data_IF_481338452746
#
_entry.id   IF_481338452746
#
_cell.length_a   1.000
_cell.length_b   1.000
_cell.length_c   1.000
_cell.angle_alpha   90.00
_cell.angle_beta   90.00
_cell.angle_gamma   90.00
#
_symmetry.space_group_name_H-M   'P 1'
#
loop_
_entity.id
_entity.type
_entity.pdbx_description
1 polymer ?
#
# COMPACT_ATOMS: atom_id res chain seq x y z
N UNK A 1 -4.77 -20.33 -0.57
CA UNK A 1 -4.49 -19.41 -1.38
C UNK A 1 -5.74 -18.37 -1.90
N UNK A 2 -5.24 -17.24 -1.19
CA UNK A 2 -6.31 -16.16 -1.08
C UNK A 2 -5.86 -14.76 -1.72
N UNK A 3 -6.43 -13.81 -2.66
CA UNK A 3 -6.57 -12.92 -3.60
C UNK A 3 -7.31 -12.01 -2.65
N UNK A 4 -6.84 -10.67 -2.85
CA UNK A 4 -7.66 -9.45 -2.74
C UNK A 4 -7.89 -8.68 -4.07
N UNK A 5 -8.72 -7.84 -4.30
CA UNK A 5 -8.55 -6.68 -5.57
C UNK A 5 -9.09 -5.51 -4.75
N UNK A 6 -8.65 -4.09 -4.98
CA UNK A 6 -8.61 -3.37 -4.50
C UNK A 6 -10.38 -2.49 -5.38
N UNK A 7 -11.09 -1.82 -4.67
CA UNK A 7 -12.23 -1.60 -5.10
C UNK A 7 -12.48 -0.76 -6.81
N UNK A 8 -11.16 -0.28 -6.88
CA UNK A 8 -11.03 0.31 -8.33
C UNK A 8 -10.22 -0.80 -9.10
N UNK A 9 -10.09 -1.89 -8.96
CA UNK A 9 -9.24 -3.42 -9.85
C UNK A 9 -8.08 -3.22 -9.57
N UNK A 10 -7.44 -1.41 -9.71
CA UNK A 10 -5.76 -1.57 -10.04
C UNK A 10 -4.70 -2.00 -9.07
N UNK A 11 -5.12 -2.35 -7.77
CA UNK A 11 -4.60 -3.46 -6.79
C UNK A 11 -4.82 -4.94 -6.88
N UNK A 12 -4.13 -6.14 -7.28
CA UNK A 12 -3.87 -6.58 -6.60
C UNK A 12 -2.80 -7.38 -5.28
N UNK A 13 -3.72 -7.55 -4.19
CA UNK A 13 -3.17 -8.17 -3.14
C UNK A 13 -2.80 -9.67 -3.08
N UNK A 14 -1.97 -10.78 -2.80
CA UNK A 14 -2.10 -12.21 -2.83
C UNK A 14 -0.53 -12.46 -2.05
N UNK A 15 -1.37 -13.48 -1.52
CA UNK A 15 -0.38 -14.34 -0.22
C UNK A 15 0.37 -15.29 -1.87
N UNK A 16 1.92 -15.29 -1.69
CA UNK A 16 2.35 -16.56 -2.39
C UNK A 16 2.35 -17.86 -1.78
N UNK A 17 2.96 -18.50 -2.08
CA UNK A 17 2.59 -20.68 -1.65
C UNK A 17 4.04 -20.66 -1.35
N UNK A 18 3.99 -21.17 -0.30
CA UNK A 18 5.24 -21.69 0.22
C UNK A 18 4.49 -23.55 0.50
N UNK A 19 5.36 -24.22 -0.29
CA UNK A 19 5.58 -26.01 -0.05
C UNK A 19 6.66 -26.03 0.04
N UNK A 20 7.00 -27.85 0.69
CA UNK A 20 8.11 -28.31 1.00
C UNK A 20 9.30 -28.29 -0.07
N UNK A 21 8.96 -28.08 -1.66
CA UNK A 21 9.13 -28.15 -2.86
C UNK A 21 9.29 -27.21 -3.59
N UNK A 22 8.27 -25.70 -3.22
CA UNK A 22 8.25 -24.61 -4.38
C UNK A 22 9.50 -23.54 -3.29
N UNK A 23 10.26 -23.10 -3.98
CA UNK A 23 10.75 -21.99 -3.36
C UNK A 23 9.88 -20.52 -3.41
N UNK A 24 9.84 -20.18 -2.28
CA UNK A 24 8.95 -18.65 -2.92
C UNK A 24 9.94 -17.65 -3.05
N UNK A 25 8.72 -17.01 -3.66
CA UNK A 25 9.09 -15.75 -4.64
C UNK A 25 10.52 -14.99 -3.99
N UNK A 26 11.74 -15.20 -4.69
CA UNK A 26 12.56 -13.78 -3.85
C UNK A 26 12.42 -12.79 -3.30
N UNK A 27 12.67 -12.33 -2.02
CA UNK A 27 12.14 -10.80 -1.60
C UNK A 27 11.35 -11.14 -0.22
N UNK A 28 11.09 -12.53 -0.45
CA UNK A 28 10.40 -12.41 1.07
C UNK A 28 10.95 -12.56 2.57
N UNK A 29 9.89 -12.76 3.38
CA UNK A 29 11.09 -12.52 4.64
C UNK A 29 10.37 -13.87 5.53
N UNK A 30 9.66 -14.99 5.20
CA UNK A 30 9.66 -16.22 5.79
C UNK A 30 8.94 -17.19 4.43
N UNK A 31 8.02 -18.05 5.28
CA UNK A 31 7.02 -18.87 4.55
C UNK A 31 6.50 -18.48 3.47
N UNK A 32 5.11 -18.65 3.61
CA UNK A 32 4.38 -17.69 2.71
C UNK A 32 4.34 -15.88 3.26
N UNK A 33 4.63 -15.13 2.20
CA UNK A 33 4.34 -13.76 2.34
C UNK A 33 3.34 -13.29 1.33
N UNK A 34 3.02 -11.66 1.72
CA UNK A 34 2.05 -11.25 1.41
C UNK A 34 2.60 -9.99 0.09
N UNK A 35 2.28 -9.84 -1.09
CA UNK A 35 2.76 -9.06 -2.20
C UNK A 35 1.42 -8.17 -2.88
N UNK A 36 2.21 -7.51 -3.49
CA UNK A 36 0.96 -6.24 -3.92
C UNK A 36 1.50 -6.16 -5.57
N UNK A 37 0.86 -6.34 -6.24
CA UNK A 37 0.97 -6.22 -8.04
C UNK A 37 -0.03 -4.57 -8.27
N UNK A 38 0.43 -3.81 -8.97
CA UNK A 38 -0.21 -2.80 -9.32
C UNK A 38 -0.15 -2.60 -10.92
N UNK A 39 -1.21 -2.16 -11.79
CA UNK A 39 -1.67 -1.63 -12.99
C UNK A 39 -2.16 -0.22 -13.18
N UNK A 40 -1.66 0.05 -14.01
CA UNK A 40 -2.15 1.41 -14.58
C UNK A 40 -3.56 1.76 -14.72
N UNK A 41 -4.27 0.69 -15.48
CA UNK A 41 -5.39 0.67 -15.83
C UNK A 41 -6.33 -0.66 -15.60
N UNK A 42 -7.52 -0.90 -15.77
CA UNK A 42 -8.31 -1.94 -15.70
C UNK A 42 -7.99 -3.21 -16.45
N UNK A 43 -7.26 -2.77 -17.84
CA UNK A 43 -7.33 -3.26 -18.96
C UNK A 43 -5.43 -3.36 -19.28
N UNK A 44 -5.07 -2.66 -18.59
CA UNK A 44 -3.41 -2.73 -18.37
C UNK A 44 -2.45 -3.93 -17.89
N UNK A 45 -1.86 -4.74 -18.34
CA UNK A 45 -1.33 -6.00 -17.71
C UNK A 45 -0.47 -5.59 -15.71
N UNK A 46 -0.69 -6.47 -15.19
CA UNK A 46 0.01 -6.43 -13.95
C UNK A 46 1.44 -6.01 -14.24
N UNK A 47 2.06 -5.04 -12.92
CA UNK A 47 3.43 -5.11 -12.71
C UNK A 47 4.05 -6.09 -12.35
N UNK A 48 4.95 -6.32 -11.91
CA UNK A 48 6.14 -6.83 -11.18
C UNK A 48 5.61 -6.93 -9.67
N UNK A 49 5.19 -7.81 -8.81
CA UNK A 49 4.44 -7.99 -7.57
C UNK A 49 5.76 -7.22 -6.95
N UNK A 50 5.87 -6.61 -5.40
CA UNK A 50 6.33 -6.21 -4.43
C UNK A 50 5.45 -6.67 -3.03
N UNK A 51 6.86 -7.22 -2.69
CA UNK A 51 6.63 -7.66 -1.28
C UNK A 51 6.18 -6.56 -0.30
N UNK A 52 5.19 -6.50 0.72
CA UNK A 52 4.63 -5.99 1.80
C UNK A 52 5.76 -5.40 3.33
N UNK A 53 6.42 -6.18 3.37
CA UNK A 53 7.93 -5.65 4.03
C UNK A 53 7.64 -6.58 5.35
N UNK A 54 8.44 -6.27 6.66
CA UNK A 54 8.27 -6.81 7.58
C UNK A 54 7.22 -5.87 8.61
N UNK A 55 6.76 -5.16 8.21
CA UNK A 55 5.45 -4.88 8.78
C UNK A 55 4.12 -5.79 8.86
N UNK A 56 4.11 -5.96 7.24
CA UNK A 56 2.92 -7.31 7.27
C UNK A 56 3.55 -8.81 7.26
N UNK A 57 4.49 -8.50 7.15
CA UNK A 57 5.16 -10.25 6.91
C UNK A 57 6.03 -10.52 7.85
N UNK A 58 5.74 -11.41 8.31
CA UNK A 58 6.79 -12.33 9.51
C UNK A 58 7.72 -13.51 9.22
N UNK A 59 7.99 -13.66 10.13
CA UNK A 59 9.45 -14.42 9.79
C UNK A 59 8.54 -16.41 9.47
N UNK A 60 7.07 -16.16 9.94
CA UNK A 60 6.36 -17.79 9.61
C UNK A 60 5.53 -17.21 8.51
N UNK A 61 4.39 -17.70 8.58
CA UNK A 61 3.47 -17.76 7.41
C UNK A 61 2.22 -16.46 7.34
N UNK A 62 2.14 -15.74 6.49
CA UNK A 62 1.12 -14.51 6.08
C UNK A 62 0.47 -14.84 4.88
N UNK A 63 -0.75 -14.67 5.13
CA UNK A 63 -1.60 -14.67 3.97
C UNK A 63 -3.21 -14.66 3.98
N UNK A 64 -3.70 -15.03 3.20
CA UNK A 64 -5.48 -14.28 3.19
C UNK A 64 -5.58 -12.86 2.71
N UNK A 65 -4.96 -11.97 2.27
CA UNK A 65 -4.82 -10.83 2.62
C UNK A 65 -6.63 -10.25 2.16
N UNK A 66 -6.77 -9.18 2.60
CA UNK A 66 -8.00 -8.72 2.15
C UNK A 66 -8.26 -7.55 2.82
N UNK A 67 -8.45 -6.49 1.61
CA UNK A 67 -8.92 -5.15 1.50
C UNK A 67 -10.11 -4.54 2.20
N UNK A 68 -10.47 -3.42 3.10
CA UNK A 68 -11.92 -2.92 3.71
C UNK A 68 -12.20 -2.74 2.15
N UNK A 69 -13.50 -2.49 2.71
CA UNK A 69 -14.19 -1.81 1.16
C UNK A 69 -13.81 -0.03 0.77
N UNK A 70 -13.36 0.60 1.76
CA UNK A 70 -12.37 1.57 1.78
C UNK A 70 -10.88 1.71 1.70
N UNK A 71 -10.69 0.61 1.01
CA UNK A 71 -9.31 0.34 0.85
C UNK A 71 -7.55 1.07 1.72
N UNK A 72 -8.31 1.26 2.90
CA UNK A 72 -6.83 2.05 4.06
C UNK A 72 -6.74 0.86 4.74
N UNK A 73 -7.88 -0.31 5.38
CA UNK A 73 -7.14 -1.43 5.89
C UNK A 73 -7.03 -2.47 5.46
N UNK A 74 -5.78 -3.41 6.00
CA UNK A 74 -5.69 -4.93 5.47
C UNK A 74 -5.60 -5.42 6.13
N UNK A 75 -6.72 -6.72 6.36
CA UNK A 75 -6.90 -7.97 7.21
C UNK A 75 -6.00 -9.42 6.34
N UNK A 76 -5.40 -9.96 7.19
CA UNK A 76 -4.70 -11.17 6.85
C UNK A 76 -4.83 -12.23 8.35
N UNK A 77 -4.23 -13.41 8.04
CA UNK A 77 -3.76 -14.08 9.02
C UNK A 77 -1.86 -14.10 8.89
N UNK A 78 -2.02 -14.48 9.82
CA UNK A 78 -0.42 -14.42 10.16
C UNK A 78 0.13 -15.36 11.51
N UNK A 79 1.66 -16.08 11.47
CA UNK A 79 1.66 -16.77 12.42
C UNK A 79 2.72 -16.64 13.21
N UNK A 80 2.88 -14.98 13.49
CA UNK A 80 3.62 -14.50 13.94
C UNK A 80 4.40 -14.84 15.11
N UNK A 81 3.79 -15.75 15.81
CA UNK A 81 4.42 -16.60 17.45
C UNK A 81 4.23 -17.70 17.63
N UNK A 82 4.14 -18.68 16.01
CA UNK A 82 4.61 -19.92 16.08
C UNK A 82 3.59 -20.63 16.38
N UNK A 83 2.66 -20.77 17.53
CA UNK A 83 1.97 -21.11 18.18
C UNK A 83 0.47 -21.13 17.62
N UNK A 84 0.18 -19.93 16.95
CA UNK A 84 -1.40 -19.92 16.72
C UNK A 84 -1.63 -18.62 15.21
N UNK A 85 -2.17 -19.61 14.03
CA UNK A 85 -2.59 -18.65 13.59
C UNK A 85 -3.95 -17.33 13.41
N UNK A 86 -3.44 -15.99 13.52
CA UNK A 86 -4.46 -14.90 14.35
C UNK A 86 -4.55 -13.97 12.85
N UNK A 87 -5.77 -13.95 13.51
CA UNK A 87 -6.33 -12.73 12.30
C UNK A 87 -5.74 -11.12 12.52
N UNK A 88 -5.16 -10.84 11.53
CA UNK A 88 -4.10 -9.38 11.86
C UNK A 88 -4.81 -8.05 11.06
N UNK A 89 -4.71 -6.68 11.46
CA UNK A 89 -5.10 -5.76 10.50
C UNK A 89 -4.06 -5.12 10.78
N UNK A 90 -3.60 -4.32 9.69
CA UNK A 90 -2.80 -3.08 9.25
C UNK A 90 -3.22 -1.91 8.81
N UNK A 91 -3.53 -0.72 9.06
CA UNK A 91 -3.45 0.45 8.19
C UNK A 91 -2.71 0.52 6.60
N UNK A 92 -3.36 0.81 6.06
CA UNK A 92 -2.52 0.88 4.36
C UNK A 92 -2.09 2.90 4.59
N UNK A 93 -1.26 3.40 4.95
CA UNK A 93 -1.03 4.62 4.86
C UNK A 93 -0.37 5.14 3.24
N UNK A 94 -1.05 6.50 2.73
CA UNK A 94 -0.33 7.32 1.71
C UNK A 94 1.50 7.59 1.94
N UNK A 95 2.23 7.41 1.61
CA UNK A 95 3.27 8.61 1.65
C UNK A 95 3.07 9.74 0.84
N UNK A 96 3.50 10.77 2.27
CA UNK A 96 2.96 12.36 1.78
C UNK A 96 3.94 13.38 2.21
N UNK A 97 5.06 12.40 2.85
CA UNK A 97 6.66 13.07 2.81
C UNK A 97 7.43 12.76 0.88
N UNK A 98 6.92 13.42 -0.03
CA UNK A 98 7.74 13.28 -1.43
C UNK A 98 8.84 13.65 -1.55
N UNK A 99 9.74 14.33 -0.46
CA UNK A 99 11.21 14.33 -0.05
C UNK A 99 11.75 13.97 0.24
N UNK A 100 10.83 12.97 0.79
CA UNK A 100 11.83 12.09 2.65
C UNK A 100 12.63 13.11 3.59
N UNK A 101 12.31 14.50 3.50
CA UNK A 101 12.42 14.87 4.79
C UNK A 101 12.27 15.20 6.12
N UNK A 102 11.51 14.12 6.26
CA UNK A 102 10.67 13.77 7.48
C UNK A 102 9.38 14.66 8.17
N UNK A 103 8.91 15.76 6.86
CA UNK A 103 7.86 16.43 6.90
C UNK A 103 6.66 16.81 5.89
N UNK A 104 6.21 17.12 6.53
CA UNK A 104 4.80 17.24 5.26
C UNK A 104 4.23 18.72 5.11
N UNK A 105 5.23 19.02 4.00
CA UNK A 105 5.33 20.72 4.13
C UNK A 105 4.65 21.33 2.10
N UNK A 106 4.91 22.63 1.96
CA UNK A 106 4.66 23.40 1.05
C UNK A 106 5.86 22.39 -0.35
N UNK A 107 7.07 22.10 0.15
CA UNK A 107 7.49 21.44 -0.78
C UNK A 107 7.35 20.32 -1.62
N UNK A 108 6.85 19.37 -0.39
CA UNK A 108 5.21 18.15 -1.17
C UNK A 108 4.38 18.65 -1.52
N UNK A 109 3.97 19.88 -1.72
CA UNK A 109 2.60 19.92 -2.34
C UNK A 109 3.35 20.80 -3.51
N UNK A 110 4.37 20.84 -3.80
CA UNK A 110 5.17 21.77 -5.13
C UNK A 110 5.32 20.46 -5.84
N UNK A 111 5.68 19.24 -5.24
CA UNK A 111 6.31 17.93 -5.75
C UNK A 111 4.92 17.46 -6.57
N UNK A 112 3.76 17.40 -5.53
CA UNK A 112 2.59 16.48 -6.02
C UNK A 112 1.87 18.10 -7.42
N UNK A 113 1.84 18.73 -6.84
CA UNK A 113 1.59 20.23 -8.28
C UNK A 113 2.47 19.55 -9.76
N UNK A 114 3.88 19.51 -9.88
CA UNK A 114 4.31 19.32 -10.42
C UNK A 114 4.55 17.73 -11.04
N UNK A 115 4.05 17.50 -10.69
CA UNK A 115 3.63 16.52 -11.08
C UNK A 115 1.82 15.91 -11.75
N UNK A 116 1.56 16.86 -11.47
CA UNK A 116 -0.12 17.10 -11.55
C UNK A 116 -0.44 16.48 -13.21
N UNK A 117 -1.27 15.59 -13.27
CA UNK A 117 -2.18 14.76 -14.49
C UNK A 117 -0.98 13.57 -14.76
N UNK A 118 0.51 13.50 -14.57
CA UNK A 118 1.20 12.25 -14.79
C UNK A 118 0.64 10.68 -14.17
N UNK A 119 1.22 10.12 -14.92
CA UNK A 119 1.00 8.37 -14.20
C UNK A 119 2.15 7.91 -14.09
N UNK A 120 2.10 6.97 -12.71
CA UNK A 120 3.06 6.29 -12.23
C UNK A 120 4.34 7.29 -11.18
N UNK A 121 3.20 8.22 -10.93
CA UNK A 121 3.81 9.31 -10.03
C UNK A 121 3.72 8.38 -8.39
N UNK A 122 4.89 8.94 -7.59
CA UNK A 122 4.56 8.91 -6.39
C UNK A 122 3.95 9.87 -5.51
N UNK A 123 3.59 10.92 -6.21
CA UNK A 123 2.40 11.52 -5.80
C UNK A 123 1.00 11.08 -6.25
N UNK A 124 1.00 10.14 -6.77
CA UNK A 124 -0.19 9.04 -6.86
C UNK A 124 -0.68 8.63 -5.77
N UNK A 125 -1.77 8.81 -4.48
CA UNK A 125 -1.87 8.31 -3.46
C UNK A 125 -3.02 8.64 -3.01
N UNK A 126 -4.04 8.70 -4.18
CA UNK A 126 -5.51 9.08 -3.75
C UNK A 126 -6.08 8.46 -4.73
N UNK A 127 -7.41 8.00 -4.47
CA UNK A 127 -8.02 8.18 -3.21
C UNK A 127 -7.95 7.20 -2.06
N UNK A 128 -7.06 5.85 -2.72
CA UNK A 128 -6.03 5.10 -1.78
C UNK A 128 -4.50 5.35 -1.40
N UNK A 129 -4.37 4.65 -0.80
CA UNK A 129 -3.02 5.30 -0.23
C UNK A 129 -1.45 4.70 -1.19
N UNK A 130 -2.17 4.14 -2.37
CA UNK A 130 -1.64 3.45 -3.53
C UNK A 130 -1.58 4.48 -5.50
N UNK A 131 -2.89 5.49 -5.02
CA UNK A 131 -3.17 6.36 -5.99
C UNK A 131 -3.96 5.60 -6.69
N UNK A 132 -4.72 6.09 -7.93
CA UNK A 132 -5.83 5.75 -9.06
C UNK A 132 -5.04 5.52 -10.12
N UNK A 133 -3.69 5.87 -10.49
CA UNK A 133 -2.78 5.84 -11.39
C UNK A 133 -2.48 6.75 -11.85
N UNK A 134 -3.09 7.96 -11.58
CA UNK A 134 -3.06 9.32 -12.24
C UNK A 134 -3.00 10.10 -11.19
N UNK A 135 -2.10 11.54 -11.25
CA UNK A 135 -1.87 12.66 -9.96
C UNK A 135 -2.84 13.63 -10.59
N UNK A 136 -3.97 13.75 -9.61
CA UNK A 136 -5.48 14.32 -9.72
C UNK A 136 -5.11 14.62 -8.23
N UNK A 137 -6.96 15.65 -8.27
CA UNK A 137 -7.80 16.15 -7.36
C UNK A 137 -8.15 15.21 -6.16
N UNK A 138 -7.74 13.91 -6.30
CA UNK A 138 -8.13 12.73 -5.37
C UNK A 138 -6.50 12.52 -4.57
N UNK A 139 -5.46 12.91 -4.99
CA UNK A 139 -4.04 12.87 -4.18
C UNK A 139 -4.09 13.78 -3.90
N UNK A 140 -4.48 15.34 -4.12
CA UNK A 140 -4.36 16.52 -3.17
C UNK A 140 -5.60 16.84 -2.10
N UNK A 141 -6.27 15.87 -1.97
CA UNK A 141 -7.53 15.76 -0.81
C UNK A 141 -6.85 14.85 0.11
N UNK A 142 -5.88 13.76 -0.60
CA UNK A 142 -5.34 12.85 0.10
C UNK A 142 -4.07 13.76 1.51
N UNK A 143 -3.41 14.41 0.10
CA UNK A 143 -2.23 15.31 1.07
C UNK A 143 -2.66 15.97 2.02
N UNK A 144 -3.49 16.83 1.72
CA UNK A 144 -4.36 18.05 2.37
C UNK A 144 -4.73 17.53 3.70
N UNK A 145 -5.23 16.04 4.18
CA UNK A 145 -5.55 15.58 5.33
C UNK A 145 -4.40 15.44 6.34
N UNK A 146 -3.16 14.92 5.83
CA UNK A 146 -1.75 15.14 6.58
C UNK A 146 -1.34 16.38 6.70
N UNK A 147 -1.27 16.92 5.65
CA UNK A 147 -1.16 18.71 5.86
C UNK A 147 -1.46 19.24 6.91
N UNK A 148 -2.39 19.20 7.43
CA UNK A 148 -3.65 19.71 8.16
C UNK A 148 -3.33 19.43 9.85
N UNK A 149 -2.80 18.11 9.40
CA UNK A 149 -2.42 17.41 11.41
C UNK A 149 -1.19 17.62 11.51
N UNK A 150 -0.11 18.17 10.47
CA UNK A 150 1.34 18.58 11.07
C UNK A 150 1.28 20.16 11.12
N UNK A 151 0.41 20.63 10.13
CA UNK A 151 0.22 22.29 10.46
C UNK A 151 -1.08 22.42 11.14
N UNK A 152 -1.91 22.56 12.01
CA UNK A 152 -3.29 23.03 12.67
C UNK A 152 -3.00 24.43 12.84
N UNK A 153 -4.18 24.82 12.68
CA UNK A 153 -4.62 26.43 12.58
C UNK A 153 -4.19 27.06 13.99
N UNK A 154 -3.66 28.31 13.81
CA UNK A 154 -3.35 28.80 15.31
C UNK A 154 -4.35 28.67 16.18
N UNK A 155 -4.62 28.32 17.52
CA UNK A 155 -5.67 28.49 18.41
C UNK A 155 -5.99 29.96 18.50
N UNK A 156 -7.00 30.42 18.89
CA UNK A 156 -7.55 31.80 19.01
C UNK A 156 -6.97 32.03 19.89
#
# INVERSE_FOLDING_TARGET
>A
MALSLSPDGLLLLFSDYHEPFVSPRPGGFGGSDIWVARRATISAPWQAPVNLGPKVNGPDFDAGPRLSPDGRMLYYWSGHDAATWNSWQVPIIPIVDFNADGKVDLVDLVMLIDDWGKSKSVCDIGPYAWGDGKVDIEDLKVFMTYYEKENPPAKP
#
